data_IF_311881685095
#
_entry.id   IF_311881685095
#
_cell.length_a   1.000
_cell.length_b   1.000
_cell.length_c   1.000
_cell.angle_alpha   90.00
_cell.angle_beta   90.00
_cell.angle_gamma   90.00
#
_symmetry.space_group_name_H-M   'P 1'
#
loop_
_entity.id
_entity.type
_entity.pdbx_description
1 polymer ?
#
# COMPACT_ATOMS: atom_id res chain seq x y z
N UNK A 1 -44.04 15.14 3.48
CA UNK A 1 -43.51 14.79 4.27
C UNK A 1 -43.11 13.05 3.93
N UNK A 2 -41.33 12.86 4.16
CA UNK A 2 -40.58 11.19 4.06
C UNK A 2 -41.09 10.77 5.06
N UNK A 3 -41.22 9.46 4.94
CA UNK A 3 -41.70 8.27 5.70
C UNK A 3 -40.81 7.53 6.70
N UNK A 4 -39.73 9.37 7.30
CA UNK A 4 -38.60 8.68 7.47
C UNK A 4 -38.39 7.84 8.89
N UNK A 5 -38.03 6.64 9.29
CA UNK A 5 -38.17 6.17 10.42
C UNK A 5 -36.40 5.71 11.49
N UNK A 6 -37.05 5.88 12.83
CA UNK A 6 -35.44 5.89 13.43
C UNK A 6 -34.98 4.36 13.33
N UNK A 7 -34.15 4.08 12.28
CA UNK A 7 -33.65 2.36 12.83
C UNK A 7 -32.17 2.39 13.11
N UNK A 8 -31.86 1.26 13.62
CA UNK A 8 -30.60 0.75 14.30
C UNK A 8 -29.51 0.32 13.05
N UNK A 9 -28.90 0.78 12.48
CA UNK A 9 -27.96 0.03 11.57
C UNK A 9 -26.53 -0.55 12.35
N UNK A 10 -26.17 -1.84 12.00
CA UNK A 10 -24.88 -2.56 12.58
C UNK A 10 -24.27 -2.29 13.06
N UNK A 11 -23.71 -1.11 11.95
CA UNK A 11 -22.44 -0.55 12.08
C UNK A 11 -22.70 0.55 11.73
N UNK A 12 -22.08 1.70 12.78
CA UNK A 12 -22.05 3.08 12.72
C UNK A 12 -20.43 3.50 12.44
N UNK A 13 -20.08 4.49 11.92
CA UNK A 13 -19.00 5.14 11.41
C UNK A 13 -18.17 4.00 11.23
N UNK A 14 -18.11 2.85 10.30
CA UNK A 14 -17.02 1.54 9.76
C UNK A 14 -17.22 0.42 11.16
N UNK A 15 -17.70 1.08 12.13
CA UNK A 15 -17.60 0.14 13.65
C UNK A 15 -18.94 -1.01 13.68
N UNK A 16 -18.91 -1.50 14.56
CA UNK A 16 -20.06 -2.08 15.50
C UNK A 16 -21.06 -1.49 16.14
N UNK A 17 -21.88 -1.07 15.95
CA UNK A 17 -23.01 -0.33 16.43
C UNK A 17 -23.20 -0.36 18.31
N UNK A 18 -22.36 -1.00 19.34
CA UNK A 18 -22.46 -1.41 20.72
C UNK A 18 -23.41 -0.40 20.97
N UNK A 19 -23.59 0.91 20.74
CA UNK A 19 -24.33 1.97 21.96
C UNK A 19 -25.61 2.11 20.84
N UNK A 20 -25.77 1.43 20.29
CA UNK A 20 -27.58 1.84 20.00
C UNK A 20 -28.01 2.95 19.11
N UNK A 21 -26.90 3.41 18.55
CA UNK A 21 -26.59 4.74 17.71
C UNK A 21 -27.72 4.58 16.73
N UNK A 22 -28.83 5.51 16.33
CA UNK A 22 -29.64 5.54 15.51
C UNK A 22 -29.68 6.25 14.44
N UNK A 23 -30.07 6.09 13.30
CA UNK A 23 -29.97 6.68 11.71
C UNK A 23 -31.82 6.49 11.57
N UNK A 24 -31.72 7.96 10.54
CA UNK A 24 -32.94 7.98 9.70
C UNK A 24 -33.06 7.17 8.64
N UNK A 25 -34.23 6.06 8.49
CA UNK A 25 -33.91 5.26 6.70
C UNK A 25 -35.35 5.44 6.52
N UNK A 26 -35.77 5.51 5.15
CA UNK A 26 -36.88 5.40 4.51
C UNK A 26 -37.05 4.10 4.27
N UNK A 27 -38.06 3.23 4.67
CA UNK A 27 -38.82 1.79 3.73
C UNK A 27 -38.83 2.15 2.02
N UNK A 28 -38.26 1.12 1.55
CA UNK A 28 -38.02 1.18 -0.08
C UNK A 28 -38.87 0.20 -0.37
N UNK A 29 -38.78 -1.20 0.02
CA UNK A 29 -40.26 -2.17 -0.35
C UNK A 29 -39.71 -2.91 0.49
N UNK A 30 -40.83 -4.32 0.09
CA UNK A 30 -40.69 -5.37 1.30
C UNK A 30 -40.50 -6.58 -0.36
N UNK A 31 -39.28 -7.55 -0.10
CA UNK A 31 -39.23 -8.79 -0.39
C UNK A 31 -39.55 -9.98 -0.40
N UNK A 32 -40.05 -10.94 -1.15
CA UNK A 32 -40.17 -12.51 -0.71
C UNK A 32 -40.70 -13.48 -1.79
N UNK A 33 -39.77 -14.42 -1.76
CA UNK A 33 -39.85 -15.72 -2.45
C UNK A 33 -40.81 -16.91 -1.92
N UNK A 34 -41.60 -16.43 -0.67
CA UNK A 34 -42.43 -17.14 -0.06
C UNK A 34 -42.16 -18.33 0.84
N UNK A 35 -41.30 -18.29 1.14
CA UNK A 35 -39.96 -18.94 2.21
C UNK A 35 -39.22 -17.70 3.55
N UNK A 36 -38.58 -16.94 3.01
CA UNK A 36 -38.28 -15.98 3.05
C UNK A 36 -38.87 -14.35 2.75
N UNK A 37 -38.42 -13.49 3.73
CA UNK A 37 -39.08 -11.83 3.65
C UNK A 37 -37.75 -10.85 4.40
N UNK A 38 -37.63 -10.00 3.16
CA UNK A 38 -36.96 -9.38 3.37
C UNK A 38 -37.38 -7.40 3.36
N UNK A 39 -37.42 -6.94 4.17
CA UNK A 39 -37.64 -5.58 4.24
C UNK A 39 -36.46 -4.65 3.90
N UNK A 40 -36.28 -4.20 2.72
CA UNK A 40 -35.03 -3.17 2.33
C UNK A 40 -35.69 -1.97 2.77
N UNK A 41 -34.45 -1.14 3.16
CA UNK A 41 -34.12 0.23 3.33
C UNK A 41 -33.29 1.05 3.10
N UNK A 42 -33.28 2.49 3.07
CA UNK A 42 -32.21 3.27 2.64
C UNK A 42 -31.88 4.31 3.68
N UNK A 43 -31.13 4.75 3.46
CA UNK A 43 -30.71 5.96 4.43
C UNK A 43 -31.42 7.07 4.19
N UNK A 44 -32.08 8.02 5.29
CA UNK A 44 -32.92 9.14 4.70
C UNK A 44 -31.24 10.33 4.64
N UNK A 45 -32.18 11.45 3.74
CA UNK A 45 -30.90 12.34 3.39
C UNK A 45 -30.27 12.30 2.00
N UNK A 46 -28.74 12.64 2.72
CA UNK A 46 -27.74 13.32 1.09
C UNK A 46 -27.38 11.37 0.23
N UNK A 47 -27.53 11.04 -0.68
CA UNK A 47 -26.90 10.02 -1.14
C UNK A 47 -25.80 9.39 -1.23
N UNK A 48 -25.27 8.42 -1.45
CA UNK A 48 -23.93 7.70 -0.49
C UNK A 48 -23.55 7.57 -1.85
N UNK A 49 -23.80 7.77 -3.31
CA UNK A 49 -22.63 7.71 -4.50
C UNK A 49 -22.46 9.74 -5.22
N UNK A 50 -21.60 10.20 -5.21
CA UNK A 50 -21.64 11.05 -5.91
C UNK A 50 -21.62 10.97 -7.37
N UNK A 51 -21.49 9.77 -8.26
CA UNK A 51 -22.46 9.78 -9.79
C UNK A 51 -22.54 8.67 -9.60
N UNK A 52 -24.31 8.93 -9.69
CA UNK A 52 -24.95 7.42 -9.96
C UNK A 52 -25.03 6.82 -11.46
N UNK A 53 -25.05 5.45 -11.74
CA UNK A 53 -25.02 5.10 -13.00
C UNK A 53 -26.71 5.22 -13.74
N UNK A 54 -27.44 5.25 -12.65
CA UNK A 54 -28.79 5.27 -13.23
C UNK A 54 -30.02 5.60 -12.30
N UNK A 55 -31.44 5.16 -12.57
CA UNK A 55 -32.27 5.35 -11.56
C UNK A 55 -32.15 4.36 -10.36
N UNK A 56 -32.13 4.94 -9.02
CA UNK A 56 -31.73 3.38 -8.21
C UNK A 56 -30.31 3.48 -7.60
N UNK A 57 -29.54 4.08 -8.22
CA UNK A 57 -28.19 3.84 -7.81
C UNK A 57 -27.58 5.11 -6.81
N UNK A 58 -28.15 5.68 -6.17
CA UNK A 58 -28.06 6.89 -5.27
C UNK A 58 -27.28 6.51 -3.88
N UNK A 59 -28.24 5.46 -3.42
CA UNK A 59 -28.22 4.96 -2.12
C UNK A 59 -28.17 3.35 -2.03
N UNK A 60 -27.51 3.49 -0.72
CA UNK A 60 -27.09 1.87 -0.42
C UNK A 60 -28.23 1.37 0.70
N UNK A 61 -28.69 -0.10 -0.16
CA UNK A 61 -29.42 -0.62 0.21
C UNK A 61 -29.26 -1.23 1.92
N UNK A 62 -30.07 -1.48 2.29
CA UNK A 62 -30.02 -2.19 4.07
C UNK A 62 -31.17 -3.32 3.97
N UNK A 63 -31.16 -4.45 4.54
CA UNK A 63 -31.82 -5.36 4.93
C UNK A 63 -31.79 -5.14 6.79
N UNK A 64 -33.32 -5.21 7.41
CA UNK A 64 -33.51 -5.04 8.65
C UNK A 64 -33.79 -6.71 9.19
N UNK A 65 -32.75 -7.08 10.16
CA UNK A 65 -32.56 -8.25 10.30
C UNK A 65 -32.46 -8.10 11.97
N UNK A 66 -33.43 -8.74 12.65
CA UNK A 66 -33.25 -8.63 14.60
C UNK A 66 -32.95 -7.35 15.05
N UNK A 67 -34.00 -6.22 14.42
CA UNK A 67 -33.84 -5.24 15.44
C UNK A 67 -32.84 -3.98 14.63
N UNK A 68 -32.30 -4.37 13.66
CA UNK A 68 -30.52 -3.79 13.13
C UNK A 68 -31.13 -3.60 11.84
N UNK A 69 -30.62 -2.54 11.04
CA UNK A 69 -30.32 -2.89 9.27
C UNK A 69 -28.54 -3.02 9.14
N UNK A 70 -28.75 -3.89 8.42
CA UNK A 70 -27.05 -5.25 8.06
C UNK A 70 -27.28 -3.77 6.78
N UNK A 71 -26.11 -3.51 6.04
CA UNK A 71 -25.91 -2.85 4.85
C UNK A 71 -26.00 -4.02 4.20
N UNK A 72 -26.48 -4.54 2.73
CA UNK A 72 -26.18 -5.03 1.36
C UNK A 72 -24.72 -4.23 0.55
N UNK A 73 -24.39 -3.35 1.10
CA UNK A 73 -23.57 -2.51 0.17
C UNK A 73 -23.42 -2.79 -1.42
N UNK A 74 -24.80 -2.51 -1.90
CA UNK A 74 -25.46 -2.33 -3.02
C UNK A 74 -26.30 -1.32 -3.01
N UNK A 75 -26.87 -1.16 -4.00
CA UNK A 75 -27.81 -0.17 -4.27
C UNK A 75 -29.24 -0.65 -4.93
N UNK A 76 -30.22 -0.25 -5.57
CA UNK A 76 -31.43 -0.83 -5.93
C UNK A 76 -31.07 -1.20 -7.13
N UNK A 77 -30.42 -0.35 -8.09
CA UNK A 77 -29.93 -0.43 -9.49
C UNK A 77 -28.68 -1.65 -9.70
N UNK A 78 -27.92 -1.91 -9.31
CA UNK A 78 -26.68 -3.16 -8.58
C UNK A 78 -27.85 -4.37 -8.25
N UNK A 79 -28.40 -4.02 -7.70
CA UNK A 79 -29.16 -5.25 -7.00
C UNK A 79 -30.28 -6.09 -7.98
N UNK A 80 -31.40 -5.40 -8.70
CA UNK A 80 -31.52 -5.40 -9.77
C UNK A 80 -31.02 -6.12 -10.80
N UNK A 81 -29.83 -5.50 -11.59
CA UNK A 81 -28.77 -5.90 -12.44
C UNK A 81 -28.24 -7.99 -11.62
N UNK A 82 -27.84 -7.44 -10.65
CA UNK A 82 -26.84 -9.11 -10.32
C UNK A 82 -27.63 -10.07 -9.85
N UNK A 83 -28.87 -9.45 -9.54
CA UNK A 83 -29.96 -10.79 -9.45
C UNK A 83 -30.69 -11.47 -10.61
N UNK A 84 -30.72 -10.20 -11.45
CA UNK A 84 -31.36 -10.47 -12.88
C UNK A 84 -30.63 -11.42 -13.92
N UNK A 85 -29.41 -10.82 -13.99
CA UNK A 85 -28.37 -11.21 -14.70
C UNK A 85 -27.92 -13.09 -14.73
N UNK A 86 -27.93 -13.75 -13.84
CA UNK A 86 -27.71 -15.41 -14.03
C UNK A 86 -29.40 -16.15 -14.75
N UNK A 87 -30.62 -15.20 -14.18
CA UNK A 87 -31.38 -15.83 -14.75
C UNK A 87 -32.08 -15.32 -16.13
N UNK A 88 -31.66 -14.11 -16.53
CA UNK A 88 -31.75 -13.87 -17.74
C UNK A 88 -30.96 -14.61 -18.84
N UNK A 89 -29.63 -14.55 -18.28
CA UNK A 89 -28.67 -16.02 -18.96
C UNK A 89 -28.98 -16.94 -19.25
N UNK A 90 -29.63 -18.19 -18.17
CA UNK A 90 -30.37 -19.02 -18.61
C UNK A 90 -31.40 -19.23 -19.35
N UNK A 91 -32.42 -18.05 -19.37
CA UNK A 91 -33.36 -17.97 -20.23
C UNK A 91 -33.06 -17.74 -21.60
N UNK A 92 -32.54 -16.84 -22.02
CA UNK A 92 -31.85 -16.25 -23.27
C UNK A 92 -31.04 -17.55 -23.74
N UNK A 93 -30.00 -17.58 -22.99
CA UNK A 93 -28.79 -18.92 -23.64
C UNK A 93 -28.81 -20.15 -23.37
N UNK A 94 -29.12 -20.38 -21.81
CA UNK A 94 -28.81 -21.60 -21.22
C UNK A 94 -28.19 -21.63 -19.86
N UNK A 95 -26.66 -21.21 -20.48
CA UNK A 95 -25.64 -21.11 -19.69
C UNK A 95 -24.26 -19.59 -20.15
N UNK A 96 -23.67 -19.34 -19.50
CA UNK A 96 -22.41 -18.38 -19.48
C UNK A 96 -21.83 -19.03 -20.43
N UNK A 97 -21.40 -20.33 -21.03
CA UNK A 97 -20.31 -20.80 -22.08
C UNK A 97 -21.84 -20.72 -23.13
N UNK A 98 -23.07 -20.41 -23.45
CA UNK A 98 -23.69 -20.72 -24.37
C UNK A 98 -24.09 -19.14 -25.27
N UNK A 99 -24.00 -18.35 -23.77
CA UNK A 99 -24.10 -16.85 -23.30
C UNK A 99 -22.54 -16.53 -24.67
N UNK A 100 -21.87 -17.31 -24.18
CA UNK A 100 -20.21 -16.37 -25.02
C UNK A 100 -20.13 -17.08 -26.09
N UNK A 101 -20.44 -17.88 -26.92
CA UNK A 101 -20.90 -18.73 -27.94
C UNK A 101 -21.79 -17.71 -29.12
N UNK A 102 -23.10 -17.81 -28.68
CA UNK A 102 -23.84 -16.78 -29.02
C UNK A 102 -23.22 -15.10 -29.62
N UNK A 103 -22.78 -14.91 -28.21
CA UNK A 103 -22.10 -13.53 -29.11
C UNK A 103 -20.51 -12.99 -29.53
N UNK A 104 -19.85 -13.85 -29.97
CA UNK A 104 -18.90 -14.29 -30.60
C UNK A 104 -19.54 -14.67 -31.83
N UNK A 105 -20.45 -15.76 -31.97
CA UNK A 105 -21.13 -15.83 -33.43
C UNK A 105 -21.65 -14.73 -34.21
N UNK A 106 -22.29 -13.80 -33.20
CA UNK A 106 -22.57 -12.64 -33.62
C UNK A 106 -21.54 -11.34 -33.88
N UNK A 107 -20.50 -11.34 -33.67
CA UNK A 107 -19.62 -10.23 -33.96
C UNK A 107 -18.58 -10.76 -35.11
N UNK A 108 -18.66 -12.05 -35.41
CA UNK A 108 -18.34 -12.75 -36.41
C UNK A 108 -19.37 -12.61 -37.89
N UNK A 109 -20.38 -12.96 -37.61
CA UNK A 109 -21.55 -13.08 -38.71
C UNK A 109 -22.48 -11.68 -38.58
N UNK A 110 -22.51 -10.69 -38.00
CA UNK A 110 -23.56 -9.97 -37.61
C UNK A 110 -23.24 -8.29 -37.68
N UNK A 111 -22.10 -7.91 -36.91
CA UNK A 111 -22.08 -7.06 -37.06
C UNK A 111 -22.02 -6.22 -35.63
N UNK A 112 -21.74 -5.07 -35.36
CA UNK A 112 -21.89 -4.11 -34.02
C UNK A 112 -23.02 -3.84 -33.93
N UNK A 113 -24.16 -3.69 -34.47
CA UNK A 113 -25.81 -3.65 -34.80
C UNK A 113 -26.34 -5.06 -34.54
N UNK A 114 -26.14 -6.35 -34.70
CA UNK A 114 -26.81 -7.42 -33.87
C UNK A 114 -26.41 -7.48 -32.56
N UNK A 115 -24.73 -7.05 -32.23
CA UNK A 115 -24.38 -7.25 -30.87
C UNK A 115 -25.29 -6.32 -30.17
N UNK A 116 -25.35 -5.01 -30.49
CA UNK A 116 -25.91 -4.56 -29.93
C UNK A 116 -27.91 -4.47 -29.56
N UNK A 117 -28.59 -4.63 -30.16
CA UNK A 117 -29.74 -5.36 -30.26
C UNK A 117 -29.66 -6.85 -29.00
N UNK A 118 -29.03 -7.90 -29.60
CA UNK A 118 -28.90 -8.73 -28.56
C UNK A 118 -27.97 -8.17 -26.83
N UNK A 119 -27.61 -7.10 -26.55
CA UNK A 119 -27.30 -6.88 -25.59
C UNK A 119 -28.08 -6.08 -24.88
N UNK A 120 -29.34 -5.17 -25.68
CA UNK A 120 -30.24 -5.01 -25.84
C UNK A 120 -31.57 -5.59 -25.00
N UNK A 121 -31.75 -6.85 -25.97
CA UNK A 121 -32.21 -8.00 -25.06
C UNK A 121 -32.52 -8.78 -24.46
N UNK A 122 -31.19 -8.52 -23.58
CA UNK A 122 -30.50 -9.18 -22.32
C UNK A 122 -30.97 -8.73 -21.04
N UNK A 123 -30.29 -6.69 -21.17
CA UNK A 123 -30.37 -5.69 -20.94
C UNK A 123 -32.01 -5.71 -20.36
N UNK A 124 -32.86 -6.07 -21.09
CA UNK A 124 -34.10 -6.07 -21.29
C UNK A 124 -34.89 -6.95 -20.33
N UNK A 125 -34.36 -7.90 -20.65
CA UNK A 125 -34.70 -9.29 -19.73
C UNK A 125 -34.10 -9.42 -18.04
N UNK A 126 -33.15 -8.89 -18.32
CA UNK A 126 -32.28 -8.66 -16.55
C UNK A 126 -33.21 -8.10 -16.13
N UNK A 127 -33.71 -6.57 -16.40
CA UNK A 127 -34.66 -5.49 -15.86
C UNK A 127 -35.47 -6.59 -15.24
N UNK A 128 -36.61 -7.15 -16.17
CA UNK A 128 -37.65 -7.90 -16.13
C UNK A 128 -37.72 -9.14 -14.79
N UNK A 129 -36.61 -9.68 -15.04
CA UNK A 129 -36.15 -10.87 -13.92
C UNK A 129 -35.90 -10.38 -12.68
N UNK A 130 -34.98 -8.99 -12.74
CA UNK A 130 -34.17 -8.51 -11.45
C UNK A 130 -35.22 -7.55 -10.83
N UNK A 131 -36.42 -7.48 -11.24
CA UNK A 131 -37.50 -6.70 -10.71
C UNK A 131 -38.61 -7.70 -10.07
N UNK A 132 -38.56 -8.96 -10.45
CA UNK A 132 -39.00 -9.83 -9.28
C UNK A 132 -38.84 -9.85 -7.87
N UNK A 133 -40.04 -9.83 -6.81
CA UNK A 133 -39.62 -9.57 -5.82
C UNK A 133 -38.93 -11.27 -5.16
N UNK A 134 -39.38 -12.04 -5.78
CA UNK A 134 -39.07 -13.80 -5.40
C UNK A 134 -37.04 -13.62 -5.84
N UNK A 135 -37.25 -13.51 -6.76
CA UNK A 135 -35.72 -13.24 -6.95
C UNK A 135 -34.86 -12.51 -6.67
N UNK A 136 -35.30 -11.43 -6.13
CA UNK A 136 -34.46 -10.27 -4.90
C UNK A 136 -34.44 -10.87 -3.82
N UNK A 137 -35.02 -11.72 -2.99
CA UNK A 137 -35.07 -12.21 -1.80
C UNK A 137 -34.15 -13.46 -2.06
N UNK A 138 -34.41 -14.31 -3.35
CA UNK A 138 -33.41 -15.58 -3.16
C UNK A 138 -32.03 -14.82 -3.34
N UNK A 139 -31.70 -13.55 -3.69
CA UNK A 139 -30.54 -12.96 -3.96
C UNK A 139 -29.82 -12.57 -2.18
N UNK A 140 -30.98 -11.82 -1.69
CA UNK A 140 -29.96 -11.63 -0.62
C UNK A 140 -30.29 -12.13 0.36
N UNK A 141 -31.00 -13.42 0.33
CA UNK A 141 -30.78 -15.18 1.11
C UNK A 141 -29.09 -15.60 0.57
N UNK A 142 -28.53 -15.89 -0.42
CA UNK A 142 -27.45 -16.10 -0.95
C UNK A 142 -26.52 -15.03 -0.13
N UNK A 143 -26.46 -13.86 -0.40
CA UNK A 143 -25.56 -12.92 0.40
C UNK A 143 -25.45 -12.96 2.06
N UNK A 144 -26.75 -13.46 2.44
CA UNK A 144 -26.55 -13.56 3.78
C UNK A 144 -26.52 -14.96 4.69
N UNK A 145 -26.12 -16.05 3.77
CA UNK A 145 -25.90 -17.56 3.86
C UNK A 145 -24.34 -17.49 3.57
N UNK A 146 -23.96 -16.67 3.05
CA UNK A 146 -22.24 -16.75 2.63
C UNK A 146 -22.22 -15.76 4.35
N UNK A 147 -22.32 -14.63 4.10
CA UNK A 147 -21.95 -14.04 5.97
C UNK A 147 -22.17 -14.81 7.09
N UNK A 148 -23.04 -16.03 7.15
CA UNK A 148 -23.30 -16.59 8.11
C UNK A 148 -22.43 -17.75 7.88
N UNK A 149 -21.90 -18.32 6.88
CA UNK A 149 -20.91 -19.22 6.31
C UNK A 149 -19.40 -19.19 7.01
N UNK A 150 -19.37 -17.19 6.51
CA UNK A 150 -17.86 -16.77 7.18
C UNK A 150 -17.63 -16.68 9.04
N UNK A 151 -19.07 -16.48 9.66
CA UNK A 151 -19.03 -15.96 10.81
C UNK A 151 -18.45 -17.67 11.38
N UNK A 152 -19.55 -18.72 11.14
CA UNK A 152 -19.47 -20.14 11.44
C UNK A 152 -17.75 -20.49 11.31
N UNK A 153 -16.95 -20.00 10.43
CA UNK A 153 -15.74 -20.61 9.86
C UNK A 153 -14.72 -19.98 11.22
N UNK A 154 -15.04 -18.48 10.74
CA UNK A 154 -14.23 -17.97 12.37
C UNK A 154 -14.56 -18.43 13.75
N UNK A 155 -15.61 -18.98 13.96
CA UNK A 155 -16.42 -19.29 15.54
C UNK A 155 -15.39 -20.60 15.57
N UNK A 156 -15.55 -21.24 14.67
CA UNK A 156 -14.87 -22.98 14.36
C UNK A 156 -13.14 -22.75 14.69
N UNK A 157 -12.48 -21.34 13.90
CA UNK A 157 -11.11 -21.62 14.04
C UNK A 157 -10.62 -20.55 15.67
N UNK A 158 -11.90 -20.43 16.33
CA UNK A 158 -11.54 -19.86 17.79
C UNK A 158 -11.11 -18.07 17.59
N UNK A 159 -11.95 -17.70 16.43
CA UNK A 159 -11.31 -16.08 16.10
C UNK A 159 -9.92 -15.82 15.18
N UNK A 160 -9.42 -17.17 14.55
CA UNK A 160 -8.12 -16.79 13.87
C UNK A 160 -8.81 -15.95 12.64
N UNK A 161 -10.14 -15.87 11.88
CA UNK A 161 -10.39 -15.00 11.09
C UNK A 161 -11.16 -14.19 11.67
N UNK A 162 -11.65 -12.71 11.06
CA UNK A 162 -12.43 -11.78 11.07
C UNK A 162 -14.17 -12.48 11.22
N UNK A 163 -14.58 -12.78 12.10
CA UNK A 163 -16.26 -12.98 12.61
C UNK A 163 -17.14 -12.04 12.11
N UNK A 164 -17.50 -12.51 11.06
CA UNK A 164 -18.64 -11.70 10.29
C UNK A 164 -19.80 -11.63 11.28
N UNK A 165 -20.22 -10.18 11.32
CA UNK A 165 -21.20 -9.58 12.57
C UNK A 165 -23.10 -9.57 11.93
N UNK A 166 -22.76 -9.90 10.00
CA UNK A 166 -24.01 -10.04 10.07
C UNK A 166 -24.26 -11.40 10.02
N UNK A 167 -23.40 -12.06 9.60
CA UNK A 167 -23.55 -13.13 10.07
C UNK A 167 -23.96 -14.02 11.16
N UNK A 168 -23.44 -13.49 12.57
CA UNK A 168 -23.49 -13.77 13.53
C UNK A 168 -25.29 -13.09 14.06
N UNK A 169 -25.22 -11.97 12.98
CA UNK A 169 -26.71 -11.20 13.50
C UNK A 169 -27.98 -12.24 12.81
N UNK A 170 -27.50 -13.00 11.66
CA UNK A 170 -28.83 -13.78 11.17
C UNK A 170 -28.56 -14.85 11.84
N UNK A 171 -27.59 -15.39 13.29
CA UNK A 171 -27.95 -16.43 14.09
C UNK A 171 -27.93 -15.88 15.42
N UNK A 172 -28.52 -14.95 15.72
CA UNK A 172 -28.52 -14.17 17.36
C UNK A 172 -27.76 -14.21 17.59
N UNK A 173 -25.85 -14.39 17.21
CA UNK A 173 -25.10 -14.49 18.55
C UNK A 173 -24.08 -13.27 17.87
N UNK A 174 -24.49 -12.01 18.35
CA UNK A 174 -24.00 -10.71 18.35
C UNK A 174 -22.80 -10.50 19.31
N UNK A 175 -23.52 -11.05 20.46
CA UNK A 175 -22.06 -11.53 21.97
C UNK A 175 -21.07 -12.16 21.48
N UNK A 176 -21.24 -13.36 21.49
CA UNK A 176 -20.29 -14.09 21.06
C UNK A 176 -19.36 -13.65 19.67
N UNK A 177 -19.64 -13.09 18.77
CA UNK A 177 -19.18 -12.63 17.27
C UNK A 177 -17.89 -11.13 18.00
N UNK A 178 -18.44 -10.60 19.09
CA UNK A 178 -17.52 -9.58 19.70
C UNK A 178 -16.51 -10.20 20.44
N UNK A 179 -16.87 -11.28 20.93
CA UNK A 179 -15.65 -11.87 21.85
C UNK A 179 -14.78 -12.90 20.88
N UNK A 180 -15.17 -12.86 20.24
CA UNK A 180 -14.40 -13.40 18.58
C UNK A 180 -13.55 -12.24 18.11
N UNK A 181 -13.85 -11.39 18.08
CA UNK A 181 -13.11 -10.18 17.12
C UNK A 181 -12.37 -9.46 18.37
N UNK A 182 -12.53 -9.60 19.48
CA UNK A 182 -11.41 -9.29 20.55
C UNK A 182 -10.43 -9.83 19.79
N UNK A 183 -10.69 -11.20 20.11
CA UNK A 183 -9.38 -12.41 19.85
C UNK A 183 -8.40 -12.21 18.72
N UNK A 184 -9.73 -11.72 17.77
CA UNK A 184 -8.98 -11.64 15.93
C UNK A 184 -7.66 -10.43 16.32
N UNK A 185 -8.83 -9.59 16.94
CA UNK A 185 -7.98 -8.23 17.02
C UNK A 185 -6.21 -8.25 17.77
N UNK A 186 -6.85 -9.08 18.65
CA UNK A 186 -5.26 -9.22 19.39
C UNK A 186 -4.55 -10.11 18.43
N UNK A 187 -4.48 -11.29 18.04
CA UNK A 187 -3.77 -11.84 17.17
C UNK A 187 -3.27 -11.31 15.96
N UNK A 188 -4.36 -10.47 15.03
CA UNK A 188 -3.71 -9.43 14.47
C UNK A 188 -2.82 -8.60 14.46
N UNK A 189 -2.83 -8.13 15.97
CA UNK A 189 -2.16 -7.22 16.66
C UNK A 189 -0.51 -7.20 16.84
N UNK A 190 -0.09 -8.94 17.04
CA UNK A 190 0.84 -9.62 17.54
C UNK A 190 0.95 -9.77 16.01
N UNK A 191 0.55 -10.49 14.57
CA UNK A 191 0.85 -10.32 13.71
C UNK A 191 1.61 -9.85 13.18
N UNK A 192 1.27 -8.13 13.01
CA UNK A 192 1.40 -6.64 12.62
C UNK A 192 2.92 -6.35 13.12
N UNK A 193 3.26 -6.38 14.89
CA UNK A 193 4.11 -6.22 15.28
C UNK A 193 5.04 -7.02 15.05
N UNK A 194 4.99 -8.01 14.86
CA UNK A 194 6.29 -9.27 14.61
C UNK A 194 7.07 -9.22 12.98
N UNK A 195 5.59 -8.39 12.04
CA UNK A 195 6.12 -8.15 10.63
C UNK A 195 6.78 -6.81 10.96
N UNK A 196 6.64 -6.13 11.67
CA UNK A 196 6.94 -4.48 11.79
C UNK A 196 8.30 -4.77 11.99
N UNK A 197 8.59 -5.63 13.59
CA UNK A 197 10.06 -6.07 13.75
C UNK A 197 11.01 -6.63 13.12
N UNK A 198 10.50 -7.31 12.32
CA UNK A 198 11.00 -8.23 11.33
C UNK A 198 11.58 -7.11 10.02
N UNK A 199 10.76 -6.16 9.98
CA UNK A 199 11.23 -5.24 8.65
C UNK A 199 12.05 -4.24 9.15
N UNK A 200 12.01 -4.14 10.46
CA UNK A 200 13.01 -3.03 11.23
C UNK A 200 14.16 -3.54 11.08
N UNK A 201 14.42 -4.76 11.44
CA UNK A 201 15.52 -5.75 11.67
C UNK A 201 16.47 -5.98 10.66
N UNK A 202 15.64 -6.30 9.37
CA UNK A 202 16.00 -6.46 7.83
C UNK A 202 16.40 -5.03 7.48
N UNK A 203 15.94 -3.80 7.55
CA UNK A 203 16.33 -2.29 7.07
C UNK A 203 17.73 -2.70 8.26
N UNK A 204 17.81 -2.45 9.71
CA UNK A 204 18.87 -2.05 10.30
C UNK A 204 19.99 -2.81 9.74
N UNK A 205 19.91 -4.02 9.57
CA UNK A 205 20.96 -5.37 9.40
C UNK A 205 21.47 -4.93 7.31
N UNK A 206 20.47 -4.45 6.64
CA UNK A 206 20.92 -3.97 5.39
C UNK A 206 21.50 -2.54 5.15
N UNK A 207 21.61 -1.54 6.37
CA UNK A 207 22.24 -0.26 6.62
C UNK A 207 23.78 -0.62 7.41
N UNK A 208 23.34 -1.54 7.73
CA UNK A 208 24.43 -2.09 8.47
C UNK A 208 25.90 -2.08 7.78
N UNK A 209 25.34 -3.37 7.04
CA UNK A 209 26.42 -3.73 5.57
C UNK A 209 26.74 -2.80 4.82
N UNK A 210 25.88 -2.15 4.31
CA UNK A 210 26.50 -1.14 3.05
C UNK A 210 27.14 0.02 3.86
N UNK A 211 27.04 0.13 5.06
CA UNK A 211 27.48 1.38 5.62
C UNK A 211 29.15 0.52 6.14
N UNK A 212 29.24 -0.40 6.51
CA UNK A 212 30.73 -0.83 6.82
C UNK A 212 31.43 -1.40 5.61
N UNK A 213 30.70 -1.01 4.32
CA UNK A 213 31.80 -1.43 2.72
C UNK A 213 31.53 0.05 3.03
N UNK A 214 30.93 0.80 3.08
CA UNK A 214 31.50 2.32 2.91
C UNK A 214 32.20 2.71 3.21
N UNK A 215 32.32 2.70 4.55
CA UNK A 215 33.42 3.01 5.61
C UNK A 215 35.13 1.83 5.36
N UNK A 216 35.32 0.98 5.12
CA UNK A 216 35.91 0.30 4.46
C UNK A 216 36.84 0.67 3.13
N UNK A 217 35.74 1.38 1.94
CA UNK A 217 36.53 2.50 1.45
C UNK A 217 36.99 3.95 1.81
N UNK A 218 36.43 3.71 2.77
CA UNK A 218 37.00 5.52 3.56
C UNK A 218 38.01 5.08 4.04
N UNK A 219 38.18 4.15 5.05
CA UNK A 219 39.62 3.50 5.61
C UNK A 219 41.01 3.00 4.20
N UNK A 220 40.15 2.40 3.17
CA UNK A 220 41.47 2.22 2.05
C UNK A 220 41.76 3.40 1.69
N UNK A 221 40.62 4.77 0.82
CA UNK A 221 41.42 5.77 1.09
C UNK A 221 42.43 6.70 1.97
N UNK A 222 41.79 6.67 3.17
CA UNK A 222 43.18 7.09 4.08
C UNK A 222 44.58 6.34 3.76
N UNK A 223 44.38 5.47 3.66
CA UNK A 223 45.49 4.34 3.48
C UNK A 223 46.61 4.55 2.59
N UNK A 224 45.87 4.99 1.21
CA UNK A 224 46.15 4.98 0.26
C UNK A 224 46.69 7.02 0.13
N UNK A 225 46.43 7.67 0.98
CA UNK A 225 46.73 9.05 1.28
C UNK A 225 48.00 8.76 2.12
N UNK A 226 48.47 7.88 3.57
CA UNK A 226 49.20 7.51 4.13
C UNK A 226 50.29 7.18 3.38
N UNK A 227 49.75 6.24 2.34
CA UNK A 227 51.02 5.78 2.06
C UNK A 227 51.66 5.80 0.41
N UNK A 228 50.69 6.89 0.12
CA UNK A 228 50.71 7.10 -1.28
C UNK A 228 50.55 6.46 -2.35
N UNK A 229 50.03 6.97 -3.87
CA UNK A 229 49.42 6.34 -4.37
C UNK A 229 48.28 6.85 -5.40
N UNK A 230 47.53 6.48 -5.77
CA UNK A 230 46.18 6.98 -6.68
C UNK A 230 44.69 6.86 -6.40
N UNK A 231 44.49 7.77 -5.35
CA UNK A 231 43.04 8.45 -4.76
C UNK A 231 42.20 8.43 -5.87
N UNK A 232 41.03 7.36 -6.29
CA UNK A 232 40.24 8.01 -6.97
C UNK A 232 38.96 8.33 -6.02
N UNK A 233 38.66 9.33 -7.03
CA UNK A 233 37.26 9.91 -6.58
C UNK A 233 35.42 9.24 -6.71
N UNK A 234 35.63 8.16 -6.33
CA UNK A 234 34.65 7.26 -6.22
C UNK A 234 33.59 7.82 -5.49
N UNK A 235 32.48 7.36 -5.65
CA UNK A 235 31.14 7.76 -4.96
C UNK A 235 31.41 6.57 -4.12
N UNK A 236 30.71 7.46 -2.61
CA UNK A 236 30.40 6.21 -1.66
C UNK A 236 29.03 7.15 -0.68
N UNK A 237 28.44 5.78 -0.50
CA UNK A 237 26.86 6.58 -0.05
C UNK A 237 26.67 5.41 1.29
N UNK A 238 26.50 6.38 2.24
CA UNK A 238 25.90 5.94 3.66
C UNK A 238 24.18 5.63 3.73
N UNK A 239 23.58 5.09 4.64
CA UNK A 239 21.95 4.85 4.27
C UNK A 239 22.08 4.70 5.82
N UNK A 240 20.90 5.53 5.97
CA UNK A 240 20.04 5.61 7.57
C UNK A 240 18.72 4.68 8.06
N UNK A 241 18.27 4.51 6.37
CA UNK A 241 17.04 3.47 5.97
C UNK A 241 17.78 2.72 5.06
N UNK A 242 16.79 1.76 4.30
CA UNK A 242 17.36 0.95 2.95
C UNK A 242 16.34 2.28 1.80
N UNK A 243 15.90 3.67 2.53
CA UNK A 243 15.28 4.63 1.53
C UNK A 243 15.40 5.81 1.56
N UNK A 244 16.35 6.05 2.50
CA UNK A 244 17.58 7.56 2.91
C UNK A 244 18.57 6.67 2.69
N UNK A 245 19.29 7.68 2.02
CA UNK A 245 20.61 7.51 1.55
C UNK A 245 21.43 8.99 1.44
N UNK A 246 22.72 8.63 1.62
CA UNK A 246 23.32 10.19 1.58
C UNK A 246 24.60 9.91 0.97
N UNK A 247 24.79 10.24 -0.48
CA UNK A 247 25.90 10.14 -1.13
C UNK A 247 26.95 11.13 -1.54
N UNK A 248 27.93 11.10 -1.17
CA UNK A 248 29.35 11.66 -1.51
C UNK A 248 30.20 11.17 -2.38
N UNK A 249 31.03 11.98 -2.87
CA UNK A 249 32.58 11.98 -3.31
C UNK A 249 33.78 11.54 -2.42
N UNK A 250 34.17 10.37 -2.42
CA UNK A 250 34.83 9.79 -1.49
C UNK A 250 36.35 10.94 -0.98
N UNK A 251 37.12 11.92 -1.65
CA UNK A 251 37.52 12.89 -1.81
C UNK A 251 36.76 14.25 -0.61
N UNK A 252 35.83 14.35 -0.76
CA UNK A 252 34.64 15.34 0.13
C UNK A 252 34.15 14.60 1.13
N UNK A 253 33.80 13.28 1.30
CA UNK A 253 33.64 12.83 2.48
C UNK A 253 35.09 12.82 3.39
N UNK A 254 36.55 12.97 2.57
CA UNK A 254 37.82 12.71 3.17
C UNK A 254 37.80 13.84 3.87
N UNK A 255 38.07 15.49 3.00
CA UNK A 255 37.60 16.41 3.54
C UNK A 255 37.04 17.20 4.56
N UNK A 256 35.38 16.45 4.30
CA UNK A 256 34.84 16.75 5.67
C UNK A 256 35.39 16.42 6.90
N UNK A 257 35.75 14.82 7.01
CA UNK A 257 35.84 14.14 7.96
C UNK A 257 37.14 14.66 9.30
N UNK A 258 38.15 15.15 8.01
CA UNK A 258 39.42 15.96 8.73
C UNK A 258 39.19 17.39 8.58
N UNK A 259 37.74 18.04 8.10
CA UNK A 259 37.89 19.29 8.81
C UNK A 259 38.46 20.28 7.52
N UNK A 260 38.42 20.08 6.56
CA UNK A 260 39.28 21.20 5.76
C UNK A 260 38.29 21.63 4.99
N UNK A 261 38.09 23.08 5.07
CA UNK A 261 37.34 23.90 5.01
C UNK A 261 37.72 23.61 2.93
N UNK A 262 36.23 23.42 2.15
CA UNK A 262 36.44 23.58 0.50
C UNK A 262 35.34 24.98 0.05
N UNK A 263 35.64 25.44 -0.64
CA UNK A 263 34.88 26.90 -1.52
C UNK A 263 33.84 25.74 -1.92
N UNK A 264 32.71 26.26 -2.18
CA UNK A 264 31.32 25.60 -3.31
C UNK A 264 31.92 25.17 -4.63
N UNK A 265 32.52 26.09 -5.22
CA UNK A 265 32.74 26.18 -6.17
C UNK A 265 33.86 25.04 -6.62
N UNK A 266 34.47 24.44 -5.89
CA UNK A 266 35.61 23.71 -5.71
C UNK A 266 34.87 22.31 -5.55
N UNK A 267 33.68 22.23 -4.51
CA UNK A 267 32.99 21.27 -4.54
C UNK A 267 32.30 20.10 -5.33
N UNK A 268 31.22 21.29 -6.84
CA UNK A 268 31.16 21.68 -7.47
C UNK A 268 32.20 21.43 -8.54
N UNK A 269 33.64 21.44 -8.59
CA UNK A 269 34.40 20.50 -9.37
C UNK A 269 34.70 19.34 -9.32
N UNK A 270 34.76 18.89 -7.96
CA UNK A 270 35.38 17.70 -7.69
C UNK A 270 34.10 16.45 -8.02
N UNK A 271 33.23 17.18 -7.35
CA UNK A 271 32.02 16.21 -8.09
C UNK A 271 31.67 15.80 -9.66
N UNK A 272 32.09 17.08 -10.28
CA UNK A 272 31.76 17.13 -12.33
C UNK A 272 32.88 16.70 -13.04
N UNK A 273 33.95 16.75 -12.16
CA UNK A 273 35.33 16.62 -13.15
C UNK A 273 36.87 15.63 -12.52
N UNK A 274 36.67 16.04 -11.08
CA UNK A 274 37.55 15.04 -10.48
C UNK A 274 37.45 13.48 -11.00
N UNK A 275 38.60 12.80 -11.71
CA UNK A 275 38.40 11.40 -11.70
C UNK A 275 39.34 10.79 -10.57
N UNK A 276 41.07 11.32 -10.27
CA UNK A 276 41.37 10.78 -9.40
C UNK A 276 42.63 11.92 -8.84
N UNK A 277 43.14 11.34 -7.98
CA UNK A 277 44.37 12.65 -7.54
C UNK A 277 45.51 11.68 -6.98
N UNK A 278 47.09 11.72 -8.02
CA UNK A 278 48.20 11.30 -7.17
C UNK A 278 48.59 11.79 -6.35
N UNK A 279 49.15 10.83 -4.96
CA UNK A 279 49.56 11.29 -3.97
C UNK A 279 51.39 10.94 -3.95
N UNK A 280 52.34 11.96 -3.29
CA UNK A 280 53.41 11.51 -3.75
C UNK A 280 54.22 12.29 -2.78
N UNK A 281 55.04 11.76 -2.20
CA UNK A 281 55.88 12.91 -1.20
C UNK A 281 55.05 13.99 -0.10
N UNK A 282 54.09 13.28 0.47
CA UNK A 282 53.24 14.14 1.35
C UNK A 282 52.30 14.75 0.86
N UNK A 283 52.54 15.28 -0.98
CA UNK A 283 51.69 15.61 -1.67
C UNK A 283 51.15 15.70 -2.69
N UNK A 284 49.86 16.17 -3.15
CA UNK A 284 48.89 15.85 -4.52
C UNK A 284 49.90 16.34 -5.69
N UNK A 285 50.93 15.58 -6.78
CA UNK A 285 51.22 15.26 -7.42
C UNK A 285 51.30 15.17 -8.95
N UNK A 286 49.82 14.72 -9.21
CA UNK A 286 48.92 14.54 -9.93
C UNK A 286 47.51 14.48 -10.39
N UNK A 287 46.79 14.99 -11.11
CA UNK A 287 45.21 15.35 -11.15
C UNK A 287 44.62 14.39 -12.70
N UNK A 288 43.82 13.38 -12.36
CA UNK A 288 43.13 12.88 -13.64
C UNK A 288 42.13 13.65 -13.05
N UNK A 289 41.15 14.64 -14.44
CA UNK A 289 39.82 14.82 -14.56
C UNK A 289 39.40 15.24 -15.53
N UNK A 290 37.56 15.04 -15.86
CA UNK A 290 37.10 15.29 -17.19
C UNK A 290 37.16 16.60 -17.51
N UNK A 291 37.27 17.54 -18.91
CA UNK A 291 37.61 18.39 -19.44
C UNK A 291 37.77 18.39 -20.75
N UNK A 292 38.12 19.61 -21.47
CA UNK A 292 38.13 19.73 -22.45
C UNK A 292 39.71 20.14 -22.78
N UNK A 293 40.85 19.88 -24.08
CA UNK A 293 42.19 20.05 -23.67
C UNK A 293 42.62 21.03 -23.32
N UNK A 294 42.17 22.25 -23.16
CA UNK A 294 42.42 23.91 -22.16
C UNK A 294 41.97 24.13 -20.96
N UNK A 295 41.20 23.13 -20.06
CA UNK A 295 40.23 22.98 -19.05
C UNK A 295 41.86 22.86 -18.06
N UNK A 296 41.98 23.58 -17.22
CA UNK A 296 43.36 23.83 -16.04
C UNK A 296 42.93 23.04 -15.14
N UNK A 297 43.71 22.31 -14.32
CA UNK A 297 43.24 21.82 -12.69
C UNK A 297 43.06 23.13 -12.01
N UNK A 298 42.37 22.45 -10.52
CA UNK A 298 41.58 23.62 -10.10
C UNK A 298 42.92 23.51 -9.22
N UNK A 299 43.96 24.91 -8.88
CA UNK A 299 44.79 25.52 -7.75
C UNK A 299 44.20 24.63 -6.49
N UNK A 300 42.85 25.52 -6.37
CA UNK A 300 42.30 25.22 -5.14
C UNK A 300 41.79 23.98 -4.63
N UNK A 301 42.03 23.18 -5.41
CA UNK A 301 41.37 21.78 -5.10
C UNK A 301 42.90 21.02 -4.24
N UNK A 302 44.22 21.31 -5.29
CA UNK A 302 45.19 21.12 -5.17
C UNK A 302 45.77 21.72 -3.63
N UNK A 303 45.24 23.12 -3.26
CA UNK A 303 45.23 23.28 -1.99
C UNK A 303 44.61 22.33 -0.91
N UNK A 304 43.59 22.11 -0.93
CA UNK A 304 42.73 21.37 0.00
C UNK A 304 43.10 20.29 -0.31
N UNK A 305 43.66 19.43 -1.19
CA UNK A 305 44.09 18.12 -0.81
C UNK A 305 45.86 17.90 -0.14
N UNK A 306 46.87 18.85 -0.53
CA UNK A 306 47.46 19.25 0.53
C UNK A 306 47.43 19.48 2.02
N UNK A 307 46.30 20.14 2.29
CA UNK A 307 45.73 20.14 3.59
C UNK A 307 45.43 18.72 4.51
N UNK A 308 44.45 17.98 3.43
CA UNK A 308 44.11 17.12 3.50
C UNK A 308 44.86 15.77 3.99
N UNK A 309 45.78 16.05 3.07
CA UNK A 309 47.16 14.65 2.90
C UNK A 309 47.79 15.22 4.45
N UNK A 310 48.07 16.70 5.21
CA UNK A 310 48.97 16.84 5.86
C UNK A 310 47.98 16.29 7.07
N UNK A 311 47.03 16.41 7.40
CA UNK A 311 46.08 16.24 8.00
C UNK A 311 45.43 15.07 8.50
N UNK A 312 45.75 14.03 7.69
CA UNK A 312 45.63 12.23 7.74
C UNK A 312 47.23 11.83 8.41
N UNK A 313 48.04 12.88 7.62
CA UNK A 313 49.60 12.05 8.15
C UNK A 313 49.63 12.87 9.73
N UNK A 314 49.67 13.60 10.11
CA UNK A 314 49.43 14.53 11.70
C UNK A 314 48.45 13.50 12.12
N UNK A 315 47.31 12.56 11.75
CA UNK A 315 46.85 12.02 12.73
C UNK A 315 47.26 10.31 12.94
N UNK A 316 48.64 9.75 11.97
CA UNK A 316 48.94 8.27 12.47
C UNK A 316 49.65 8.84 13.19
N UNK A 317 50.46 10.08 13.38
CA UNK A 317 51.93 10.08 13.90
C UNK A 317 51.64 10.77 15.61
N UNK A 318 50.00 11.14 15.85
CA UNK A 318 49.85 10.53 16.93
C UNK A 318 49.10 9.57 17.96
N UNK A 319 49.06 8.37 16.76
CA UNK A 319 48.27 6.99 16.65
C UNK A 319 49.94 6.27 17.07
N UNK A 320 51.01 6.46 16.87
CA UNK A 320 52.19 5.92 17.17
C UNK A 320 53.12 6.40 18.49
N UNK A 321 52.49 7.62 18.59
CA UNK A 321 53.23 8.41 19.43
C UNK A 321 52.56 8.28 21.23
N UNK A 322 53.28 6.74 22.25
CA UNK A 322 52.95 6.42 23.47
C UNK A 322 53.29 5.38 24.11
N UNK A 323 54.79 5.42 24.05
CA UNK A 323 54.79 4.45 25.57
C UNK A 323 55.51 5.11 26.07
N UNK A 324 54.50 6.03 27.26
CA UNK A 324 55.27 6.47 28.35
C UNK A 324 56.61 5.47 29.29
N UNK A 325 57.81 5.95 29.33
CA UNK A 325 58.70 5.10 30.52
C UNK A 325 58.00 4.86 31.57
N UNK A 326 58.14 3.47 32.27
CA UNK A 326 57.95 3.12 33.26
C UNK A 326 58.27 3.92 34.44
N UNK A 327 57.81 4.30 35.85
CA UNK A 327 58.48 5.05 36.96
C UNK A 327 59.44 4.37 37.51
N UNK A 328 60.32 5.37 38.39
CA UNK A 328 61.59 4.88 38.68
C UNK A 328 61.25 3.60 39.85
#
# INVERSE_FOLDING_TARGET
MSNAKLMTPLFYQGNFNADGKKMRAILVREVSNGTDTYRLWRRDGKPDRQYPQGEGDDYILYVELHGYLASLRTTDFYLIDRCGFPSAVTALYGDEDQREQYFDGLRWSGGDEAVLEALKREEDKIQELGRDPAHQADYIKAILDKHVSTYRAAKQNGGETFPDFVGALMLGELLECRELSAIYQGKSREREQKRRAKAVAEDQAYCEERNRLAEQQVQDAIRTIREGGVLQNDTVEFYRSRHDSSVCSIVLCLMRRYQVDVPLRTQGWINNKLAAATIADGRCSHLRFWGRKRDRASRRFVDCMNKLTRAVLAEQENVCGTPGPPPP
#
